data_IF_348053673509
#
_entry.id   IF_348053673509
#
_cell.length_a   1.000
_cell.length_b   1.000
_cell.length_c   1.000
_cell.angle_alpha   90.00
_cell.angle_beta   90.00
_cell.angle_gamma   90.00
#
_symmetry.space_group_name_H-M   'P 1'
#
loop_
_entity.id
_entity.type
_entity.pdbx_description
1 polymer ?
#
# COMPACT_ATOMS: atom_id res chain seq x y z
N UNK A 1 42.45 29.38 75.38
CA UNK A 1 43.22 30.53 76.00
C UNK A 1 43.93 30.53 76.42
N UNK A 2 45.45 31.17 76.04
CA UNK A 2 46.66 31.30 75.41
C UNK A 2 47.25 32.89 75.95
N UNK A 3 47.87 32.81 76.91
CA UNK A 3 48.60 34.54 77.44
C UNK A 3 49.95 33.77 77.31
N UNK A 4 51.07 34.75 76.45
CA UNK A 4 52.14 34.82 76.62
C UNK A 4 52.87 33.78 75.62
N UNK A 5 51.94 33.55 74.71
CA UNK A 5 52.47 31.93 74.14
C UNK A 5 52.20 30.70 75.11
N UNK A 6 51.56 30.48 76.34
CA UNK A 6 51.28 29.51 77.26
C UNK A 6 49.84 29.25 77.50
N UNK A 7 49.29 28.11 77.83
CA UNK A 7 48.04 28.27 77.06
C UNK A 7 47.57 27.93 79.28
N UNK A 8 47.04 29.27 79.45
CA UNK A 8 46.44 29.65 80.81
C UNK A 8 44.92 29.10 80.82
N UNK A 9 43.87 28.09 80.31
CA UNK A 9 43.10 27.86 80.48
C UNK A 9 42.46 26.92 78.87
N UNK A 10 41.93 25.73 79.09
CA UNK A 10 41.28 25.00 77.82
C UNK A 10 39.50 25.05 78.39
N UNK A 11 38.72 25.26 77.56
CA UNK A 11 37.62 24.60 77.82
C UNK A 11 37.03 24.16 76.46
N UNK A 12 36.58 22.71 76.60
CA UNK A 12 35.24 22.01 75.52
C UNK A 12 34.45 23.02 75.06
N UNK A 13 34.27 23.04 73.65
CA UNK A 13 33.02 23.61 72.76
C UNK A 13 33.13 22.60 72.15
N UNK A 14 31.17 22.29 72.62
CA UNK A 14 30.37 21.68 71.43
C UNK A 14 29.91 22.76 70.25
N UNK A 15 30.42 22.10 68.76
CA UNK A 15 30.22 22.06 67.77
C UNK A 15 29.10 21.71 66.88
N UNK A 16 27.75 21.76 66.84
CA UNK A 16 26.81 21.51 66.37
C UNK A 16 26.96 21.34 64.76
N UNK A 17 27.19 19.78 64.19
CA UNK A 17 27.36 19.55 62.68
C UNK A 17 26.00 18.97 62.27
N UNK A 18 25.45 19.66 61.04
CA UNK A 18 24.90 19.15 60.35
C UNK A 18 24.44 18.79 59.21
N UNK A 19 24.57 17.35 58.93
CA UNK A 19 24.61 16.81 57.74
C UNK A 19 23.29 17.07 56.83
N UNK A 20 23.69 17.42 55.73
CA UNK A 20 22.83 17.95 54.63
C UNK A 20 22.75 17.13 53.73
N UNK A 21 21.50 16.71 52.31
CA UNK A 21 21.85 15.75 51.57
C UNK A 21 20.65 16.15 51.12
N UNK A 22 20.54 15.56 49.83
CA UNK A 22 19.35 15.61 48.61
C UNK A 22 19.14 14.00 48.42
N UNK A 23 17.80 13.74 47.76
CA UNK A 23 17.38 12.50 47.39
C UNK A 23 16.79 12.55 46.07
N UNK A 24 17.60 12.02 44.82
CA UNK A 24 16.86 11.54 43.58
C UNK A 24 15.94 11.31 43.48
N UNK A 25 14.65 10.84 42.49
CA UNK A 25 13.75 10.30 41.98
C UNK A 25 14.73 9.95 40.58
N UNK A 26 13.50 8.56 40.07
CA UNK A 26 14.13 8.59 38.44
C UNK A 26 13.34 9.04 38.03
N UNK A 27 13.52 9.58 37.23
CA UNK A 27 13.03 9.98 35.83
C UNK A 27 12.65 9.16 34.42
N UNK A 28 11.56 8.58 33.74
CA UNK A 28 11.14 7.98 33.10
C UNK A 28 10.75 8.85 31.61
N UNK A 29 11.78 8.58 30.42
CA UNK A 29 11.31 9.54 29.03
C UNK A 29 11.71 8.01 27.74
N UNK A 30 10.98 9.20 27.17
CA UNK A 30 11.25 8.29 25.42
C UNK A 30 12.61 8.41 24.46
N UNK A 31 12.94 7.26 23.73
CA UNK A 31 13.65 7.75 22.68
C UNK A 31 13.53 9.01 21.69
N UNK A 32 14.35 10.24 21.75
CA UNK A 32 14.05 11.19 20.78
C UNK A 32 13.13 12.23 21.72
N UNK A 33 12.45 11.93 23.12
CA UNK A 33 11.93 13.08 23.57
C UNK A 33 12.87 14.11 24.03
N UNK A 34 12.10 15.65 23.83
CA UNK A 34 12.74 16.41 24.74
C UNK A 34 13.02 16.45 26.40
N UNK A 35 13.84 16.55 27.17
CA UNK A 35 14.10 16.55 28.55
C UNK A 35 14.27 18.14 28.85
N UNK A 36 12.90 18.35 29.63
CA UNK A 36 13.20 19.61 30.11
C UNK A 36 14.03 19.81 31.29
N UNK A 37 14.95 20.88 31.33
CA UNK A 37 15.29 20.97 32.86
C UNK A 37 14.28 20.79 34.06
N UNK A 38 13.68 21.69 33.87
CA UNK A 38 12.59 21.27 35.33
C UNK A 38 12.22 19.81 35.60
N UNK A 39 12.09 19.13 34.72
CA UNK A 39 11.67 17.78 34.98
C UNK A 39 12.71 17.05 35.72
N UNK A 40 14.41 17.45 35.55
CA UNK A 40 15.17 17.01 36.12
C UNK A 40 15.19 17.75 37.56
N UNK A 41 14.77 18.84 37.81
CA UNK A 41 15.17 19.41 39.01
C UNK A 41 13.98 18.83 40.12
N UNK A 42 12.81 18.73 39.33
CA UNK A 42 11.71 18.19 39.78
C UNK A 42 11.60 16.91 41.03
N UNK A 43 12.31 16.21 40.09
CA UNK A 43 13.06 14.44 40.88
C UNK A 43 14.02 15.13 42.22
N UNK A 44 14.40 15.94 42.36
CA UNK A 44 15.51 15.93 43.18
C UNK A 44 14.50 16.76 44.25
N UNK A 45 14.83 15.71 45.61
CA UNK A 45 14.39 16.70 46.90
C UNK A 45 15.56 17.16 47.59
N UNK A 46 16.08 18.54 47.77
CA UNK A 46 16.81 18.56 48.62
C UNK A 46 16.37 18.70 49.80
N UNK A 47 17.71 18.32 50.78
CA UNK A 47 18.18 18.62 52.27
C UNK A 47 17.21 20.11 52.81
N UNK A 48 17.53 20.19 54.13
CA UNK A 48 17.09 21.57 54.59
C UNK A 48 17.75 22.46 54.13
N UNK A 49 17.02 23.80 53.34
CA UNK A 49 17.75 25.21 53.07
C UNK A 49 18.61 24.83 51.62
N UNK A 50 17.97 23.96 51.02
CA UNK A 50 18.82 23.47 49.63
C UNK A 50 18.25 23.88 48.87
N UNK A 51 18.74 24.50 47.91
CA UNK A 51 18.41 25.19 46.87
C UNK A 51 18.56 24.41 45.37
N UNK A 52 17.81 24.03 44.64
CA UNK A 52 18.55 23.54 43.36
C UNK A 52 18.94 24.36 42.26
N UNK A 53 19.61 24.45 41.51
CA UNK A 53 20.39 24.72 40.11
C UNK A 53 19.83 24.09 39.04
N UNK A 54 20.42 24.73 37.94
CA UNK A 54 19.96 23.88 36.54
C UNK A 54 20.77 23.28 36.02
N UNK A 55 20.54 21.44 36.06
CA UNK A 55 21.06 20.64 35.68
C UNK A 55 21.73 21.11 34.00
N UNK A 56 22.96 20.47 33.85
CA UNK A 56 23.44 20.27 32.22
C UNK A 56 22.82 19.16 31.96
N UNK A 57 22.03 19.04 30.90
CA UNK A 57 21.65 18.37 30.01
C UNK A 57 22.49 17.97 28.35
N UNK A 58 22.52 17.05 28.28
CA UNK A 58 23.30 16.89 26.95
C UNK A 58 21.89 16.39 26.31
N UNK A 59 22.05 17.00 24.44
CA UNK A 59 21.40 16.63 23.51
C UNK A 59 21.35 15.24 23.39
N UNK A 60 22.06 15.15 23.47
CA UNK A 60 22.26 13.28 23.29
C UNK A 60 21.90 12.23 24.35
N UNK A 61 20.82 12.76 25.42
CA UNK A 61 20.37 12.36 26.20
C UNK A 61 19.14 11.15 25.78
N UNK A 62 18.72 11.58 25.02
CA UNK A 62 17.55 10.47 24.76
C UNK A 62 17.83 9.69 23.34
N UNK A 63 18.58 10.01 22.82
CA UNK A 63 19.11 9.30 21.29
C UNK A 63 19.45 8.37 21.26
N UNK A 64 19.65 7.02 22.12
CA UNK A 64 19.54 6.14 22.65
C UNK A 64 18.83 5.32 24.02
N UNK A 65 18.57 4.44 23.80
CA UNK A 65 17.36 3.75 25.10
C UNK A 65 18.55 3.19 25.75
N UNK A 66 17.98 3.40 26.92
CA UNK A 66 18.51 2.79 28.48
C UNK A 66 19.03 3.45 29.87
N UNK A 67 19.45 3.15 30.57
CA UNK A 67 19.48 3.93 31.67
C UNK A 67 21.00 4.68 31.58
N UNK A 68 20.91 6.16 32.10
CA UNK A 68 21.69 7.40 31.94
C UNK A 68 21.31 7.98 33.44
N UNK A 69 22.27 9.23 33.30
CA UNK A 69 22.40 10.10 34.66
C UNK A 69 22.49 11.86 34.08
N UNK A 70 21.69 12.56 35.33
CA UNK A 70 22.22 13.90 34.68
C UNK A 70 22.14 14.49 36.11
N UNK A 71 23.43 15.47 36.28
CA UNK A 71 23.50 15.71 37.38
C UNK A 71 22.89 17.00 37.79
N UNK A 72 22.44 17.49 39.35
CA UNK A 72 21.51 18.62 39.30
C UNK A 72 22.19 19.07 40.46
N UNK A 73 23.21 20.27 40.64
CA UNK A 73 23.80 20.88 41.87
C UNK A 73 22.44 21.58 42.60
N UNK A 74 23.11 21.21 44.09
CA UNK A 74 22.30 21.63 44.69
C UNK A 74 22.92 22.95 45.89
N UNK A 75 22.75 23.78 45.76
CA UNK A 75 24.03 25.10 46.54
C UNK A 75 22.88 24.78 48.48
N UNK A 76 23.74 25.07 49.72
CA UNK A 76 23.25 25.10 50.71
C UNK A 76 23.91 26.46 51.37
N UNK A 77 23.43 27.55 52.02
CA UNK A 77 23.95 27.79 52.97
C UNK A 77 25.25 27.83 53.50
N UNK A 78 26.16 28.51 53.57
CA UNK A 78 27.01 28.07 54.17
C UNK A 78 28.14 27.17 53.74
N UNK A 79 27.67 26.59 52.41
CA UNK A 79 28.49 25.53 51.72
C UNK A 79 29.20 26.07 50.67
N UNK A 80 30.64 25.80 50.29
CA UNK A 80 30.85 26.96 48.82
C UNK A 80 31.08 25.89 47.99
N UNK A 81 30.87 24.37 47.99
CA UNK A 81 30.78 23.92 46.97
C UNK A 81 29.02 23.38 46.55
N UNK A 82 28.66 23.28 45.54
CA UNK A 82 27.22 22.23 45.53
C UNK A 82 27.34 21.22 45.55
N UNK A 83 26.06 20.51 46.01
CA UNK A 83 25.77 19.04 45.96
C UNK A 83 25.69 18.73 44.56
N UNK A 84 26.46 17.46 44.44
CA UNK A 84 26.03 16.84 42.87
C UNK A 84 25.45 15.88 42.83
N UNK A 85 23.87 16.07 42.65
CA UNK A 85 23.16 15.10 42.82
C UNK A 85 22.19 14.48 41.51
N UNK A 86 22.98 13.34 41.40
CA UNK A 86 22.48 12.36 40.16
C UNK A 86 21.45 11.45 40.48
N UNK A 87 20.76 12.06 39.12
CA UNK A 87 19.08 11.92 39.12
C UNK A 87 19.22 11.04 38.17
N UNK A 88 18.84 9.47 38.36
CA UNK A 88 18.93 8.64 37.30
C UNK A 88 17.64 8.44 36.21
N UNK A 89 18.14 8.83 35.26
CA UNK A 89 17.12 8.80 33.20
C UNK A 89 16.98 7.65 32.88
N UNK A 90 15.65 7.00 32.55
CA UNK A 90 15.66 5.36 31.78
C UNK A 90 15.35 6.38 30.59
N UNK A 91 15.56 6.19 29.58
CA UNK A 91 15.71 6.10 28.29
C UNK A 91 14.42 4.94 27.60
N UNK A 92 13.37 4.58 27.15
CA UNK A 92 12.37 3.77 27.01
C UNK A 92 12.98 3.83 25.52
N UNK A 93 12.70 2.83 24.56
CA UNK A 93 12.55 2.60 23.45
C UNK A 93 11.31 2.86 22.84
N UNK A 94 11.32 3.88 21.45
CA UNK A 94 10.27 4.03 20.31
C UNK A 94 9.90 2.96 19.60
N UNK A 95 8.94 2.00 19.25
CA UNK A 95 8.67 1.35 18.38
C UNK A 95 8.12 2.02 16.97
N UNK A 96 9.08 1.73 16.01
CA UNK A 96 8.78 2.89 14.53
C UNK A 96 8.57 1.30 13.42
N UNK A 97 8.11 1.51 12.71
CA UNK A 97 7.69 -0.42 11.32
C UNK A 97 7.22 0.71 10.39
N UNK A 98 6.92 0.14 9.84
CA UNK A 98 6.51 -0.12 8.42
C UNK A 98 5.19 -1.08 7.71
N UNK A 99 4.41 -0.52 6.84
CA UNK A 99 3.30 -2.02 6.45
C UNK A 99 2.88 -1.04 4.76
N UNK A 100 2.81 -2.29 4.36
CA UNK A 100 2.36 -1.90 2.90
C UNK A 100 0.92 -2.77 2.77
N UNK A 101 -0.37 -2.08 2.45
CA UNK A 101 -1.44 -2.11 1.89
C UNK A 101 -1.78 -2.07 0.73
N UNK A 102 -2.89 -2.56 0.35
CA UNK A 102 -3.27 -2.47 -1.06
C UNK A 102 -4.31 -1.23 -1.32
N UNK A 103 -4.03 -0.61 -2.28
CA UNK A 103 -5.22 0.90 -2.97
C UNK A 103 -6.46 0.66 -2.52
N UNK A 104 -7.24 1.37 -2.09
CA UNK A 104 -8.97 1.31 -1.61
C UNK A 104 -8.95 0.49 -0.35
N UNK A 105 -7.94 -0.13 0.58
CA UNK A 105 -8.17 -0.75 1.71
C UNK A 105 -9.17 0.16 2.53
N UNK A 106 -9.65 -0.52 3.34
CA UNK A 106 -10.55 -0.33 4.54
C UNK A 106 -9.79 0.66 5.84
N UNK A 107 -9.99 1.59 6.23
CA UNK A 107 -9.02 2.27 7.68
C UNK A 107 -8.93 1.63 8.68
N UNK A 108 -10.04 0.24 9.05
CA UNK A 108 -10.10 -0.64 9.81
C UNK A 108 -9.46 -1.90 9.65
N UNK A 109 -8.74 -2.61 7.95
CA UNK A 109 -7.72 -3.42 7.97
C UNK A 109 -6.51 -2.27 8.21
N UNK A 110 -6.36 -0.99 7.37
CA UNK A 110 -5.06 -0.61 8.03
C UNK A 110 -4.55 -0.14 9.37
N UNK A 111 -6.04 -0.04 10.82
CA UNK A 111 -5.61 0.07 11.88
C UNK A 111 -5.15 -1.66 12.40
N UNK A 112 -5.56 -2.78 12.03
CA UNK A 112 -5.04 -3.80 12.31
C UNK A 112 -4.28 -4.25 11.87
N UNK A 113 -3.62 -4.10 10.48
CA UNK A 113 -2.05 -4.26 10.19
C UNK A 113 -1.20 -3.50 10.79
N UNK A 114 -1.12 -2.16 11.02
CA UNK A 114 -0.73 -1.41 12.03
C UNK A 114 -0.22 -1.78 12.96
N UNK A 115 -1.57 -2.40 13.88
CA UNK A 115 -1.57 -2.71 15.14
C UNK A 115 -0.77 -4.20 15.26
N UNK A 116 -0.61 -4.77 14.25
CA UNK A 116 -0.19 -6.04 13.93
C UNK A 116 1.45 -5.96 13.82
N UNK A 117 1.89 -4.70 12.98
CA UNK A 117 3.35 -4.36 13.08
C UNK A 117 3.79 -3.68 14.15
N UNK A 118 3.19 -3.19 14.83
CA UNK A 118 3.59 -2.16 16.31
C UNK A 118 4.10 -3.88 17.31
N UNK A 119 3.33 -4.71 17.13
CA UNK A 119 3.19 -6.06 18.05
C UNK A 119 4.25 -6.82 17.23
N UNK A 120 4.43 -7.25 16.12
CA UNK A 120 5.76 -7.49 15.52
C UNK A 120 7.15 -7.32 15.91
N UNK A 121 7.47 -5.50 15.93
CA UNK A 121 8.29 -4.67 16.44
C UNK A 121 8.66 -4.77 18.19
N UNK A 122 7.43 -4.40 19.10
CA UNK A 122 7.38 -4.62 19.74
C UNK A 122 8.02 -6.00 20.65
N UNK A 123 7.74 -7.18 20.13
CA UNK A 123 8.07 -8.70 20.16
C UNK A 123 9.68 -8.77 19.71
N UNK A 124 10.00 -8.13 19.03
CA UNK A 124 11.09 -8.91 18.64
C UNK A 124 12.36 -8.39 19.64
N UNK A 125 13.37 -9.30 19.18
CA UNK A 125 14.16 -9.81 19.99
C UNK A 125 15.18 -8.28 20.05
N UNK A 126 15.65 -7.57 19.21
CA UNK A 126 16.06 -6.75 18.65
C UNK A 126 15.80 -5.31 19.65
N UNK A 127 14.64 -5.21 19.40
CA UNK A 127 13.97 -4.03 20.42
C UNK A 127 13.74 -4.24 21.94
N UNK A 128 13.47 -5.93 22.51
CA UNK A 128 13.41 -6.15 23.72
C UNK A 128 15.27 -6.29 24.00
N UNK A 129 16.03 -6.19 23.40
CA UNK A 129 17.41 -5.72 23.58
C UNK A 129 17.92 -4.31 24.20
N UNK A 130 16.30 -3.35 23.57
CA UNK A 130 16.77 -2.09 23.88
C UNK A 130 16.20 -1.63 24.82
N UNK A 131 15.69 -2.57 25.56
CA UNK A 131 14.57 -2.05 27.07
C UNK A 131 15.66 -2.00 28.12
N UNK A 132 15.60 -1.01 29.22
CA UNK A 132 16.49 -0.95 29.82
C UNK A 132 16.02 -1.85 31.00
N UNK A 133 17.09 -2.54 31.92
CA UNK A 133 16.51 -2.83 33.37
C UNK A 133 15.79 -2.65 34.35
N UNK A 134 15.17 -3.42 34.57
CA UNK A 134 13.17 -2.97 35.28
C UNK A 134 11.95 -2.25 34.60
N UNK A 135 12.55 -2.23 33.19
CA UNK A 135 10.97 -2.64 32.19
C UNK A 135 10.89 -3.54 31.48
N UNK A 136 9.55 -4.11 31.80
CA UNK A 136 8.96 -5.44 31.48
C UNK A 136 7.72 -5.02 30.58
N UNK A 137 6.92 -5.96 30.46
CA UNK A 137 5.47 -6.13 30.15
C UNK A 137 5.27 -4.94 28.80
N UNK A 138 5.39 -4.83 27.63
CA UNK A 138 5.83 -4.10 26.29
C UNK A 138 3.81 -4.14 25.93
N UNK A 139 2.98 -3.84 26.01
CA UNK A 139 1.94 -3.75 25.17
C UNK A 139 1.38 -3.19 24.43
N UNK A 140 0.88 -3.35 23.37
CA UNK A 140 0.22 -2.78 22.55
C UNK A 140 -1.18 -2.53 22.44
N UNK A 141 -1.90 -1.06 22.52
CA UNK A 141 -2.61 -0.67 22.72
C UNK A 141 -3.87 -0.36 21.41
N UNK A 142 -5.03 -0.24 21.61
CA UNK A 142 -6.00 -0.26 20.87
C UNK A 142 -5.57 1.10 19.98
N UNK A 143 -5.77 0.78 19.07
CA UNK A 143 -5.55 2.44 17.82
C UNK A 143 -7.07 3.08 18.16
N UNK A 144 -7.32 4.72 18.63
CA UNK A 144 -8.13 5.40 18.76
C UNK A 144 -8.51 6.86 18.05
N UNK A 145 -7.34 6.80 17.31
CA UNK A 145 -6.96 8.15 16.70
C UNK A 145 -8.08 7.63 15.10
N UNK A 146 -8.25 8.39 14.89
CA UNK A 146 -9.25 8.31 12.82
C UNK A 146 -7.93 7.90 11.86
N UNK A 147 -7.83 7.66 11.90
CA UNK A 147 -7.32 6.82 10.25
C UNK A 147 -8.12 7.44 8.81
N UNK A 148 -7.15 8.60 8.32
CA UNK A 148 -8.16 8.89 7.07
C UNK A 148 -7.94 8.05 5.95
N UNK A 149 -9.24 7.93 5.50
CA UNK A 149 -9.79 7.11 3.94
C UNK A 149 -8.85 7.53 2.59
N UNK A 150 -8.29 8.56 2.71
CA UNK A 150 -7.30 8.92 1.52
C UNK A 150 -6.29 8.29 1.62
N UNK A 151 -5.84 7.49 3.10
CA UNK A 151 -4.72 7.23 3.33
C UNK A 151 -4.65 6.40 1.77
N UNK A 152 -5.12 5.50 1.74
CA UNK A 152 -5.33 4.27 0.80
C UNK A 152 -5.82 4.81 -0.76
N UNK A 153 -6.30 5.78 -0.76
CA UNK A 153 -6.71 6.56 -2.02
C UNK A 153 -6.03 6.51 -3.32
N UNK A 154 -4.24 6.33 -3.00
CA UNK A 154 -3.46 6.44 -4.13
C UNK A 154 -2.09 5.36 -4.02
N UNK A 155 -2.12 4.91 -5.03
CA UNK A 155 -0.61 4.16 -4.55
C UNK A 155 1.03 5.02 -4.46
N UNK A 156 1.43 4.11 -3.75
CA UNK A 156 2.73 5.38 -2.99
C UNK A 156 3.48 4.99 -1.95
N UNK A 157 4.67 5.10 -1.82
CA UNK A 157 5.34 5.10 -0.43
C UNK A 157 4.65 5.97 0.73
N UNK A 158 4.78 6.01 1.95
CA UNK A 158 4.82 7.04 2.83
C UNK A 158 3.69 7.80 3.02
N UNK A 159 2.57 7.32 2.64
CA UNK A 159 1.00 8.05 2.60
C UNK A 159 0.54 8.37 3.68
N UNK A 160 0.87 8.03 4.90
CA UNK A 160 0.94 8.58 6.06
C UNK A 160 1.60 7.66 7.35
N UNK A 161 1.14 8.26 8.45
CA UNK A 161 1.39 7.34 9.70
C UNK A 161 0.42 7.12 10.73
N UNK A 162 0.23 5.90 11.17
CA UNK A 162 -0.58 5.32 12.18
C UNK A 162 -0.01 5.46 13.83
N UNK A 163 -0.48 5.65 14.34
CA UNK A 163 -0.21 6.24 15.77
C UNK A 163 -0.51 4.79 16.74
N UNK A 164 0.03 3.80 17.12
CA UNK A 164 -0.26 2.94 17.70
C UNK A 164 0.38 2.75 19.02
N UNK A 165 -0.22 3.15 20.75
CA UNK A 165 -0.35 2.97 21.81
C UNK A 165 0.65 1.82 21.80
N UNK A 166 2.14 2.24 22.76
CA UNK A 166 2.67 1.03 23.33
C UNK A 166 2.76 1.57 24.61
N UNK A 167 2.66 0.74 25.61
CA UNK A 167 2.50 0.47 27.08
C UNK A 167 3.69 0.02 27.23
N UNK A 168 4.83 0.45 28.52
CA UNK A 168 5.87 -0.02 28.91
C UNK A 168 5.36 -0.08 30.73
N UNK A 169 6.06 -1.28 31.25
CA UNK A 169 5.98 -1.36 32.78
C UNK A 169 7.71 -0.86 33.14
N UNK A 170 7.87 0.36 33.92
CA UNK A 170 8.72 0.37 34.92
C UNK A 170 8.88 0.63 35.92
N UNK A 171 9.32 -0.21 36.93
CA UNK A 171 8.95 -0.47 38.30
C UNK A 171 7.99 -0.86 39.09
N UNK A 172 7.04 -1.08 38.39
CA UNK A 172 5.40 -1.21 38.35
C UNK A 172 4.28 -0.08 37.74
N UNK A 173 5.05 1.31 37.27
CA UNK A 173 4.47 2.44 36.62
C UNK A 173 4.53 2.17 35.04
N UNK A 174 3.47 2.39 34.42
CA UNK A 174 3.07 2.58 33.43
C UNK A 174 3.05 3.89 32.30
N UNK A 175 3.86 3.94 31.71
CA UNK A 175 4.36 4.58 30.50
C UNK A 175 4.04 4.39 28.71
N UNK A 176 3.35 5.21 28.68
CA UNK A 176 2.30 4.85 26.91
C UNK A 176 3.54 6.09 26.00
N UNK A 177 3.71 5.24 25.22
CA UNK A 177 3.98 6.29 23.74
C UNK A 177 3.69 5.81 22.47
N UNK A 178 2.89 6.12 21.57
CA UNK A 178 2.71 5.84 20.33
C UNK A 178 3.95 5.08 19.58
N UNK A 179 3.93 4.38 19.06
CA UNK A 179 4.75 3.95 17.93
C UNK A 179 4.07 4.24 16.67
N UNK A 180 5.30 4.74 15.29
CA UNK A 180 4.89 5.37 14.32
C UNK A 180 5.18 4.21 13.42
N UNK A 181 3.97 4.24 12.95
CA UNK A 181 3.32 3.08 11.79
C UNK A 181 3.29 3.80 10.64
N UNK A 182 4.59 3.45 9.54
CA UNK A 182 4.38 4.19 8.38
C UNK A 182 3.72 3.86 7.27
N UNK A 183 2.41 4.24 6.68
CA UNK A 183 1.60 3.15 5.24
C UNK A 183 2.24 3.71 4.11
N UNK A 184 2.60 2.56 3.74
CA UNK A 184 2.89 2.53 2.15
C UNK A 184 1.48 1.82 1.45
N UNK A 185 1.33 2.48 0.43
CA UNK A 185 0.08 1.78 -0.64
C UNK A 185 0.51 1.28 -2.10
N UNK A 186 0.02 -0.29 -2.37
CA UNK A 186 0.60 -0.92 -3.48
C UNK A 186 -0.57 -0.63 -4.30
N UNK A 187 -0.40 -0.29 -5.37
CA UNK A 187 -1.47 -0.25 -6.25
C UNK A 187 -1.34 -1.25 -7.73
N UNK A 188 -2.42 -1.60 -8.64
CA UNK A 188 -2.76 -1.84 -10.06
C UNK A 188 -2.95 -1.54 -10.58
N UNK A 189 -2.45 -1.49 -12.13
CA UNK A 189 -3.06 -0.97 -13.34
C UNK A 189 -3.29 -2.24 -14.47
N UNK A 190 -4.34 -1.96 -15.45
CA UNK A 190 -4.91 -2.67 -16.39
C UNK A 190 -4.51 -2.38 -17.54
N UNK A 191 -4.41 -2.84 -18.55
CA UNK A 191 -4.49 -2.89 -20.14
C UNK A 191 -5.89 -2.89 -20.72
N UNK A 192 -6.43 -2.57 -21.73
CA UNK A 192 -7.80 -2.71 -22.19
C UNK A 192 -7.30 -4.06 -22.77
N UNK A 193 -8.77 -4.39 -22.66
CA UNK A 193 -8.97 -5.48 -23.36
C UNK A 193 -9.99 -5.53 -24.35
N UNK A 194 -9.94 -5.88 -25.39
CA UNK A 194 -10.55 -6.15 -26.94
C UNK A 194 -11.80 -6.91 -27.58
N UNK A 195 -12.56 -6.44 -27.45
CA UNK A 195 -13.79 -7.99 -27.49
C UNK A 195 -14.55 -7.61 -28.86
N UNK A 196 -15.04 -8.28 -29.92
CA UNK A 196 -16.10 -7.86 -30.88
C UNK A 196 -17.51 -7.66 -30.38
N UNK A 197 -18.06 -7.20 -30.85
CA UNK A 197 -19.35 -6.97 -30.14
C UNK A 197 -20.24 -8.28 -30.30
N UNK A 198 -20.76 -8.42 -29.19
CA UNK A 198 -21.89 -9.62 -28.43
C UNK A 198 -21.11 -10.57 -28.03
N UNK A 199 -19.82 -10.89 -28.52
CA UNK A 199 -18.48 -11.86 -27.01
C UNK A 199 -18.80 -11.01 -26.11
N UNK A 200 -18.16 -12.34 -25.11
CA UNK A 200 -17.86 -12.13 -24.16
C UNK A 200 -16.22 -11.97 -23.74
N UNK A 201 -15.72 -11.05 -22.82
CA UNK A 201 -14.41 -11.05 -22.99
C UNK A 201 -13.65 -12.53 -22.48
N UNK A 202 -12.60 -12.85 -22.69
CA UNK A 202 -12.30 -14.01 -22.28
C UNK A 202 -10.95 -14.11 -21.38
N UNK A 203 -11.06 -14.79 -20.22
CA UNK A 203 -11.18 -14.44 -18.66
C UNK A 203 -9.56 -14.62 -18.54
N UNK A 204 -8.79 -15.17 -19.84
CA UNK A 204 -6.98 -15.40 -19.36
C UNK A 204 -7.09 -14.05 -19.93
N UNK A 205 -7.39 -13.69 -21.16
CA UNK A 205 -7.00 -12.43 -21.72
C UNK A 205 -7.40 -10.85 -20.42
N UNK A 206 -8.82 -11.32 -19.59
CA UNK A 206 -8.66 -10.22 -18.93
C UNK A 206 -8.18 -10.06 -17.52
N UNK A 207 -7.16 -11.35 -17.24
CA UNK A 207 -6.39 -11.56 -16.02
C UNK A 207 -4.84 -11.02 -16.68
N UNK A 208 -4.62 -11.67 -17.80
CA UNK A 208 -3.19 -10.92 -18.57
C UNK A 208 -3.53 -9.35 -18.53
N UNK A 209 -4.09 -9.20 -18.60
CA UNK A 209 -4.54 -7.15 -18.80
C UNK A 209 -4.15 -6.45 -17.95
N UNK A 210 -4.10 -7.54 -16.46
CA UNK A 210 -3.90 -6.64 -15.06
C UNK A 210 -2.26 -6.74 -15.09
N UNK A 211 -1.64 -5.62 -14.36
CA UNK A 211 -0.57 -5.01 -14.27
C UNK A 211 -0.37 -5.23 -12.76
N UNK A 212 0.05 -6.20 -12.00
CA UNK A 212 -0.18 -6.14 -10.74
C UNK A 212 0.56 -5.07 -9.82
N UNK A 213 0.47 -4.34 -9.28
CA UNK A 213 1.87 -3.87 -8.07
C UNK A 213 2.53 -4.80 -6.93
N UNK A 214 3.61 -4.70 -6.47
CA UNK A 214 4.82 -5.65 -6.09
C UNK A 214 4.06 -6.56 -5.29
N UNK A 215 4.37 -7.51 -5.11
CA UNK A 215 3.52 -8.70 -3.93
C UNK A 215 1.87 -8.88 -4.75
N UNK A 216 1.50 -8.61 -5.61
CA UNK A 216 0.34 -8.90 -5.85
C UNK A 216 0.17 -9.94 -6.68
N UNK A 217 -1.32 -10.77 -6.66
CA UNK A 217 -1.48 -12.32 -7.27
C UNK A 217 -2.49 -11.54 -8.13
N UNK A 218 -2.67 -12.00 -9.60
CA UNK A 218 -4.09 -11.31 -9.89
C UNK A 218 -4.93 -13.12 -9.80
N UNK A 219 -6.61 -12.72 -9.68
CA UNK A 219 -7.14 -13.91 -9.40
C UNK A 219 -8.20 -14.08 -10.91
N UNK A 220 -8.63 -15.17 -10.82
CA UNK A 220 -9.25 -14.91 -12.22
C UNK A 220 -11.08 -14.37 -11.64
N UNK A 221 -10.96 -13.44 -12.83
CA UNK A 221 -12.41 -12.64 -12.39
C UNK A 221 -13.21 -14.00 -13.03
N UNK A 222 -14.59 -13.80 -12.27
CA UNK A 222 -15.65 -14.49 -12.34
C UNK A 222 -16.08 -14.38 -13.66
N UNK A 223 -17.06 -15.81 -14.18
CA UNK A 223 -18.03 -15.48 -15.70
C UNK A 223 -18.69 -14.40 -15.15
N UNK A 224 -19.57 -14.44 -14.34
CA UNK A 224 -20.62 -13.85 -13.77
C UNK A 224 -20.63 -12.40 -14.31
N UNK A 225 -19.05 -12.05 -13.84
CA UNK A 225 -18.92 -10.41 -13.69
C UNK A 225 -18.29 -9.82 -15.44
N UNK A 226 -18.38 -11.15 -16.24
CA UNK A 226 -18.38 -10.65 -17.67
C UNK A 226 -19.35 -9.56 -17.97
N UNK A 227 -18.93 -8.53 -18.57
CA UNK A 227 -19.97 -7.83 -19.66
C UNK A 227 -20.99 -8.06 -20.68
N UNK A 228 -21.96 -8.45 -20.87
CA UNK A 228 -22.69 -8.54 -22.11
C UNK A 228 -22.25 -7.08 -23.01
N UNK A 229 -21.60 -7.33 -24.01
CA UNK A 229 -21.11 -6.08 -25.55
C UNK A 229 -22.21 -6.30 -25.97
N UNK A 230 -22.95 -6.63 -26.28
CA UNK A 230 -24.30 -5.73 -27.25
C UNK A 230 -24.15 -4.41 -27.14
N UNK A 231 -24.57 -3.75 -28.12
CA UNK A 231 -24.84 -2.50 -28.42
C UNK A 231 -23.76 -1.98 -27.69
N UNK A 232 -22.70 -2.22 -27.13
CA UNK A 232 -21.72 -1.15 -26.59
C UNK A 232 -20.27 -1.02 -27.44
N UNK A 233 -20.50 -0.83 -28.78
CA UNK A 233 -18.96 -0.15 -29.35
C UNK A 233 -19.59 1.18 -29.23
N UNK A 234 -17.56 1.38 -28.96
CA UNK A 234 -17.50 2.95 -28.51
C UNK A 234 -18.31 2.95 -27.27
N UNK A 235 -18.40 2.40 -26.80
CA UNK A 235 -18.58 2.56 -24.79
C UNK A 235 -17.54 2.28 -23.47
N UNK A 236 -17.08 3.67 -23.24
CA UNK A 236 -16.34 3.91 -22.17
C UNK A 236 -16.53 3.45 -20.61
N UNK A 237 -17.23 2.80 -20.20
CA UNK A 237 -17.51 2.25 -19.47
C UNK A 237 -18.05 0.94 -18.85
N UNK A 238 -17.21 -0.04 -20.07
CA UNK A 238 -17.40 -1.26 -19.81
C UNK A 238 -16.28 -1.58 -19.38
N UNK A 239 -16.30 -2.08 -18.16
CA UNK A 239 -15.31 -2.71 -17.49
C UNK A 239 -15.30 -4.56 -16.88
N UNK A 240 -14.58 -4.84 -16.75
CA UNK A 240 -14.45 -6.57 -15.79
C UNK A 240 -13.93 -6.31 -14.43
N UNK A 241 -14.57 -6.28 -13.51
CA UNK A 241 -14.24 -6.10 -12.00
C UNK A 241 -12.56 -7.47 -11.95
N UNK A 242 -11.78 -6.99 -11.61
CA UNK A 242 -10.54 -8.30 -11.32
C UNK A 242 -9.78 -8.10 -10.33
N UNK A 243 -9.90 -8.97 -9.04
CA UNK A 243 -9.00 -8.79 -7.97
C UNK A 243 -7.66 -9.30 -8.14
N UNK A 244 -6.78 -8.57 -7.34
CA UNK A 244 -5.57 -8.83 -6.87
C UNK A 244 -5.03 -8.97 -5.68
N UNK A 245 -4.74 -10.41 -5.09
CA UNK A 245 -4.72 -10.40 -3.54
C UNK A 245 -3.35 -9.68 -3.12
N UNK A 246 -3.53 -9.39 -2.14
CA UNK A 246 -1.84 -9.02 -1.79
C UNK A 246 -1.51 -9.70 -0.07
N UNK A 247 -0.57 -9.63 0.36
CA UNK A 247 -0.77 -10.08 1.93
C UNK A 247 -1.23 -9.33 2.98
N UNK A 248 -1.31 -8.11 2.66
CA UNK A 248 -2.31 -7.73 3.48
C UNK A 248 -4.00 -6.91 3.50
N UNK A 249 -4.22 -7.63 2.09
CA UNK A 249 -5.81 -7.15 1.59
C UNK A 249 -5.41 -7.37 0.51
N UNK A 250 -6.79 -7.22 -0.26
CA UNK A 250 -7.32 -7.31 -1.79
C UNK A 250 -7.16 -6.12 -2.59
N UNK A 251 -7.32 -5.57 -3.65
CA UNK A 251 -7.08 -4.54 -4.57
C UNK A 251 -8.30 -5.02 -5.52
N UNK A 252 -9.46 -4.44 -6.27
CA UNK A 252 -10.45 -4.57 -6.97
C UNK A 252 -9.67 -3.03 -8.39
N UNK A 253 -9.04 -4.15 -9.23
CA UNK A 253 -8.95 -3.40 -10.37
C UNK A 253 -10.26 -3.39 -11.43
N UNK A 254 -10.01 -2.63 -12.39
CA UNK A 254 -11.29 -2.23 -13.28
C UNK A 254 -10.69 -2.27 -14.60
N UNK A 255 -10.71 -3.53 -15.15
CA UNK A 255 -10.17 -3.82 -16.28
C UNK A 255 -11.24 -2.84 -17.55
N UNK A 256 -10.23 -2.20 -17.83
CA UNK A 256 -11.45 -1.43 -19.50
C UNK A 256 -11.29 -2.87 -20.54
N UNK A 257 -12.91 -2.55 -20.83
CA UNK A 257 -12.50 -3.82 -22.40
C UNK A 257 -13.61 -2.76 -23.56
N UNK A 258 -12.26 -2.59 -24.23
CA UNK A 258 -12.84 -1.94 -25.63
C UNK A 258 -13.67 -2.80 -26.66
N UNK A 259 -15.42 -2.57 -26.84
CA UNK A 259 -15.81 -3.49 -27.22
C UNK A 259 -16.00 -2.63 -29.27
N UNK A 260 -15.12 -3.44 -30.13
CA UNK A 260 -15.42 -3.29 -31.36
C UNK A 260 -16.42 -3.82 -32.32
N UNK A 261 -16.63 -3.31 -33.52
CA UNK A 261 -18.13 -3.25 -34.13
C UNK A 261 -18.30 -4.43 -34.91
N UNK A 262 -18.98 -5.30 -35.01
CA UNK A 262 -18.97 -5.92 -36.08
C UNK A 262 -18.72 -6.05 -37.47
N UNK A 263 -18.37 -7.05 -38.26
CA UNK A 263 -18.23 -6.84 -39.80
C UNK A 263 -19.19 -8.01 -39.84
N UNK A 264 -19.81 -7.50 -41.06
CA UNK A 264 -20.62 -8.03 -41.55
C UNK A 264 -21.14 -7.64 -43.25
N UNK A 265 -20.51 -8.73 -43.42
CA UNK A 265 -20.18 -8.86 -45.54
C UNK A 265 -21.66 -8.78 -45.68
N UNK A 266 -22.31 -8.02 -46.75
CA UNK A 266 -23.37 -8.20 -47.33
C UNK A 266 -23.40 -10.08 -48.52
N UNK A 267 -24.17 -10.81 -48.81
CA UNK A 267 -24.14 -12.02 -49.85
C UNK A 267 -23.60 -12.17 -50.99
N UNK A 268 -23.35 -12.81 -51.69
CA UNK A 268 -22.50 -13.22 -53.23
C UNK A 268 -23.56 -13.96 -53.81
N UNK A 269 -23.52 -13.39 -54.85
CA UNK A 269 -24.17 -13.98 -56.28
C UNK A 269 -23.02 -14.46 -56.78
N UNK A 270 -23.17 -15.56 -57.48
CA UNK A 270 -22.40 -16.65 -58.47
C UNK A 270 -22.81 -16.90 -59.44
N UNK A 271 -22.46 -17.47 -60.71
CA UNK A 271 -22.91 -18.09 -61.32
C UNK A 271 -22.77 -19.87 -61.28
N UNK A 272 -23.84 -20.44 -62.04
CA UNK A 272 -23.53 -21.91 -61.47
C UNK A 272 -22.30 -22.48 -62.39
N UNK A 273 -21.19 -23.51 -61.98
CA UNK A 273 -20.17 -24.10 -62.33
C UNK A 273 -19.11 -22.96 -62.09
N UNK A 274 -19.17 -21.84 -62.05
CA UNK A 274 -18.33 -20.62 -61.82
C UNK A 274 -17.07 -21.07 -61.06
N UNK A 275 -15.97 -20.41 -61.25
CA UNK A 275 -14.59 -20.81 -60.01
C UNK A 275 -14.29 -19.39 -59.81
N UNK A 276 -13.40 -20.27 -58.71
CA UNK A 276 -12.73 -18.49 -58.29
C UNK A 276 -13.63 -18.06 -57.18
N UNK A 277 -15.27 -18.74 -56.52
CA UNK A 277 -15.57 -18.18 -55.70
C UNK A 277 -15.15 -17.67 -53.99
N UNK A 278 -13.98 -18.27 -53.59
CA UNK A 278 -13.20 -17.96 -52.51
C UNK A 278 -12.45 -16.58 -52.43
N UNK A 279 -11.83 -16.06 -53.97
CA UNK A 279 -11.48 -14.73 -54.27
C UNK A 279 -12.78 -13.96 -54.10
N UNK A 280 -14.21 -14.28 -54.15
CA UNK A 280 -15.49 -13.01 -54.12
C UNK A 280 -15.32 -12.87 -52.80
N UNK A 281 -15.46 -14.14 -52.25
CA UNK A 281 -15.91 -14.08 -51.09
C UNK A 281 -14.98 -13.38 -49.86
N UNK A 282 -13.86 -13.59 -50.45
CA UNK A 282 -13.04 -12.95 -49.15
C UNK A 282 -12.66 -11.43 -50.02
N UNK A 283 -12.94 -10.96 -51.13
CA UNK A 283 -13.21 -8.86 -51.44
C UNK A 283 -14.67 -8.83 -50.76
N UNK A 284 -15.57 -9.80 -50.70
CA UNK A 284 -16.88 -9.02 -49.93
C UNK A 284 -16.37 -9.22 -48.57
N UNK A 285 -16.10 -9.77 -47.80
CA UNK A 285 -15.73 -9.82 -46.61
C UNK A 285 -14.52 -8.43 -46.50
N UNK A 286 -13.66 -8.32 -47.37
CA UNK A 286 -12.91 -6.90 -47.45
C UNK A 286 -13.20 -6.06 -47.97
N UNK A 287 -14.29 -5.71 -48.56
CA UNK A 287 -15.32 -4.50 -48.51
C UNK A 287 -15.98 -4.07 -47.14
N UNK A 288 -16.78 -5.50 -46.51
CA UNK A 288 -17.33 -5.23 -45.75
C UNK A 288 -16.68 -4.25 -44.22
N UNK A 289 -15.25 -5.15 -44.30
CA UNK A 289 -14.37 -4.76 -43.28
C UNK A 289 -13.86 -2.87 -43.66
N UNK A 290 -13.68 -2.62 -44.32
CA UNK A 290 -13.50 -1.39 -45.15
C UNK A 290 -14.39 -0.77 -45.05
N UNK A 291 -15.42 -1.22 -45.16
CA UNK A 291 -16.71 -0.35 -44.60
C UNK A 291 -16.85 -0.44 -43.27
N UNK A 292 -16.43 -1.13 -42.28
CA UNK A 292 -16.72 -0.80 -41.33
C UNK A 292 -16.64 0.49 -40.32
N UNK A 293 -17.49 1.62 -39.48
CA UNK A 293 -17.47 2.31 -38.74
C UNK A 293 -17.22 1.92 -37.39
N UNK A 294 -17.01 3.67 -36.70
CA UNK A 294 -17.19 3.42 -35.07
C UNK A 294 -15.87 2.75 -34.81
N UNK A 295 -14.73 2.06 -35.44
CA UNK A 295 -13.98 1.76 -35.08
C UNK A 295 -12.88 2.68 -33.98
N UNK A 296 -12.19 1.97 -32.77
CA UNK A 296 -11.69 2.99 -32.01
C UNK A 296 -10.48 3.97 -32.48
N UNK A 297 -9.57 4.49 -31.55
CA UNK A 297 -8.86 5.40 -32.62
C UNK A 297 -7.58 4.20 -32.80
N UNK A 298 -6.67 4.11 -33.57
CA UNK A 298 -5.52 3.08 -34.16
C UNK A 298 -6.26 2.31 -34.35
N UNK A 299 -7.59 1.45 -34.17
CA UNK A 299 -8.02 0.45 -34.55
C UNK A 299 -8.17 -0.01 -36.69
N UNK A 300 -7.79 -0.24 -37.03
CA UNK A 300 -8.15 -1.53 -38.50
C UNK A 300 -8.79 -2.79 -38.32
N UNK A 301 -9.71 -2.98 -39.69
CA UNK A 301 -9.81 -4.21 -39.58
C UNK A 301 -9.15 -5.06 -40.95
N UNK A 302 -9.12 -6.00 -41.43
CA UNK A 302 -8.22 -6.85 -42.26
C UNK A 302 -8.96 -8.10 -42.63
N UNK A 303 -9.10 -8.63 -43.44
CA UNK A 303 -9.46 -9.91 -43.77
C UNK A 303 -8.01 -10.53 -43.45
N UNK A 304 -8.19 -11.48 -42.87
CA UNK A 304 -6.94 -12.62 -42.83
C UNK A 304 -7.00 -13.46 -43.80
N UNK A 305 -7.76 -14.37 -44.11
CA UNK A 305 -8.29 -15.27 -44.68
C UNK A 305 -9.68 -15.74 -44.95
N UNK A 306 -9.84 -16.80 -46.31
CA UNK A 306 -11.38 -17.09 -46.03
C UNK A 306 -11.27 -19.03 -45.44
N UNK A 307 -11.70 -19.34 -44.72
CA UNK A 307 -11.64 -20.12 -43.76
C UNK A 307 -11.61 -21.91 -44.64
N UNK A 308 -11.17 -22.72 -45.04
CA UNK A 308 -10.31 -23.90 -45.89
C UNK A 308 -11.60 -24.51 -45.44
N UNK A 309 -12.62 -25.38 -47.08
CA UNK A 309 -13.52 -25.99 -46.65
C UNK A 309 -15.20 -25.35 -46.35
N UNK A 310 -15.00 -24.16 -46.01
CA UNK A 310 -16.12 -23.93 -46.17
C UNK A 310 -16.73 -22.90 -47.30
N UNK A 311 -16.19 -22.93 -48.28
CA UNK A 311 -16.70 -22.62 -49.60
C UNK A 311 -17.59 -22.99 -50.29
N UNK A 312 -18.63 -23.17 -50.99
CA UNK A 312 -19.62 -24.00 -51.02
C UNK A 312 -19.24 -24.20 -52.49
N UNK A 313 -19.61 -25.60 -53.14
CA UNK A 313 -19.77 -26.03 -54.41
C UNK A 313 -20.89 -25.12 -55.30
N UNK A 314 -20.09 -24.57 -56.27
CA UNK A 314 -21.05 -23.87 -57.00
C UNK A 314 -22.05 -24.52 -58.30
N UNK A 315 -21.94 -26.17 -58.07
CA UNK A 315 -22.51 -27.19 -58.93
C UNK A 315 -24.20 -26.92 -58.77
N UNK A 316 -24.89 -26.70 -57.91
CA UNK A 316 -26.06 -26.58 -57.49
C UNK A 316 -26.79 -24.66 -57.42
N UNK A 317 -27.60 -24.85 -58.23
CA UNK A 317 -28.41 -23.46 -57.91
C UNK A 317 -29.36 -23.21 -56.84
N UNK A 318 -29.07 -22.22 -56.02
CA UNK A 318 -30.03 -21.32 -55.15
C UNK A 318 -29.11 -21.18 -54.29
N UNK A 319 -29.48 -20.55 -52.71
CA UNK A 319 -28.53 -21.08 -51.39
C UNK A 319 -28.00 -21.71 -50.88
N UNK A 320 -26.61 -21.36 -50.96
CA UNK A 320 -25.51 -22.04 -50.62
C UNK A 320 -25.57 -22.34 -49.14
N UNK A 321 -24.79 -23.01 -48.27
CA UNK A 321 -24.04 -22.74 -46.54
C UNK A 321 -22.98 -21.86 -47.09
N UNK A 322 -23.23 -20.47 -46.24
CA UNK A 322 -22.30 -19.56 -46.10
C UNK A 322 -20.76 -20.42 -46.02
N UNK A 323 -20.19 -19.35 -46.63
CA UNK A 323 -18.73 -18.95 -46.85
C UNK A 323 -18.30 -18.23 -45.07
N UNK A 324 -17.22 -18.86 -44.78
CA UNK A 324 -16.45 -18.33 -43.58
C UNK A 324 -14.86 -17.42 -43.80
N UNK A 325 -14.92 -16.09 -43.57
CA UNK A 325 -13.86 -15.59 -43.11
C UNK A 325 -13.02 -15.10 -41.93
N UNK A 326 -12.06 -14.81 -41.93
CA UNK A 326 -11.39 -14.61 -40.83
C UNK A 326 -11.16 -12.86 -40.78
N UNK A 327 -11.65 -12.36 -40.08
CA UNK A 327 -11.28 -10.77 -39.92
C UNK A 327 -10.15 -10.34 -38.95
N UNK A 328 -9.44 -9.58 -38.86
CA UNK A 328 -8.89 -9.63 -37.71
C UNK A 328 -8.48 -7.88 -37.91
N UNK A 329 -8.86 -7.53 -36.09
CA UNK A 329 -9.03 -6.38 -35.63
C UNK A 329 -7.43 -6.05 -35.42
N UNK A 330 -7.14 -5.30 -36.03
CA UNK A 330 -5.43 -4.68 -35.41
C UNK A 330 -5.50 -2.92 -34.61
N UNK A 331 -4.09 -3.32 -34.10
CA UNK A 331 -3.75 -1.78 -33.28
C UNK A 331 -2.59 -1.98 -33.08
N UNK A 332 -1.93 -0.47 -33.47
CA UNK A 332 -0.63 -0.55 -33.74
C UNK A 332 1.14 -1.40 -34.21
N UNK A 333 0.07 -2.10 -35.23
CA UNK A 333 0.32 -3.22 -35.31
C UNK A 333 0.00 -4.54 -35.20
N UNK A 334 -0.44 -5.10 -33.61
CA UNK A 334 -0.72 -5.89 -33.50
C UNK A 334 -2.36 -6.18 -33.99
N UNK A 335 -2.30 -7.79 -33.31
CA UNK A 335 -3.72 -8.32 -33.76
C UNK A 335 -4.43 -8.22 -31.94
N UNK A 336 -5.16 -7.36 -32.49
CA UNK A 336 -5.80 -7.67 -30.72
C UNK A 336 -7.14 -8.14 -30.79
N UNK A 337 -7.59 -8.21 -31.90
CA UNK A 337 -9.17 -9.44 -31.72
C UNK A 337 -9.20 -9.77 -33.00
N UNK A 338 -9.87 -11.14 -33.07
CA UNK A 338 -9.89 -12.56 -34.39
C UNK A 338 -11.35 -12.71 -34.56
N UNK A 339 -12.13 -12.42 -35.71
CA UNK A 339 -13.67 -12.91 -35.56
C UNK A 339 -13.57 -13.65 -36.84
N UNK A 340 -14.19 -14.83 -36.75
CA UNK A 340 -14.91 -15.56 -38.21
C UNK A 340 -16.51 -14.71 -38.23
N UNK A 341 -16.39 -14.14 -39.58
CA UNK A 341 -17.84 -13.71 -40.19
C UNK A 341 -18.21 -14.58 -41.41
N UNK A 342 -19.16 -14.47 -41.65
CA UNK A 342 -20.42 -15.25 -42.41
C UNK A 342 -20.44 -14.68 -43.65
N UNK A 343 -20.00 -14.77 -44.98
CA UNK A 343 -20.52 -14.42 -46.35
C UNK A 343 -21.67 -15.58 -46.86
N UNK A 344 -23.32 -14.78 -47.00
CA UNK A 344 -24.00 -15.65 -47.81
C UNK A 344 -23.67 -15.81 -48.92
N UNK A 345 -23.64 -16.90 -49.83
CA UNK A 345 -23.58 -17.15 -51.06
C UNK A 345 -24.75 -17.69 -51.97
N UNK A 346 -25.13 -17.43 -53.61
CA UNK A 346 -26.25 -17.73 -53.87
C UNK A 346 -25.46 -18.10 -55.43
N UNK A 347 -26.02 -19.37 -55.39
CA UNK A 347 -25.62 -19.65 -57.04
C UNK A 347 -26.63 -19.44 -57.90
N UNK A 348 -26.72 -18.88 -58.87
CA UNK A 348 -27.85 -18.38 -59.72
C UNK A 348 -27.65 -19.36 -61.15
N UNK A 349 -28.11 -19.26 -61.76
CA UNK A 349 -28.11 -20.03 -63.20
C UNK A 349 -29.57 -20.30 -64.09
N UNK A 350 -29.01 -19.79 -65.38
CA UNK A 350 -30.09 -19.68 -66.50
C UNK A 350 -30.85 -21.22 -66.84
N UNK A 351 -32.26 -21.31 -66.33
CA UNK A 351 -33.05 -22.13 -67.05
C UNK A 351 -33.23 -22.09 -68.78
N UNK A 352 -32.35 -22.85 -69.12
CA UNK A 352 -32.93 -23.00 -70.82
C UNK A 352 -34.19 -23.44 -70.90
N UNK A 353 -35.15 -22.17 -71.36
CA UNK A 353 -36.33 -21.88 -71.89
C UNK A 353 -36.64 -23.53 -73.23
#
# INVERSE_FOLDING_TARGET
>A
YVKDGNVVATKEVTVPVTVVGSTPKSVVVFEGDTVEAKTVQDAVTPGTDGTKGNPAISEDLTKTPGKKEVTVPVTYDGITDPEQVKVPVTVLPVAKGEVTVPKGETTDKVKEVAKAKAEEVANSADFKAKLPDGAKDVEVGAITEEVLAAITSEAGSNKGTVKVPVTYTVDGVKYTKDAAITVNVVGSNADPVYVVEGDKPEVDKVKDAVKPGEGGTVQDPMEVDLPNTNDKVGATDVTVPTKVKYANGEETVKVPVTVLPKVTPEGVKVLKDSTGLEEVVKAKATEAATATTKLPDSVTVRVKEVKAGTVPATTATGVQTPATAVVEYVKDGNVVATKEVTVPVTVVGSTPK
#
